data_IF_146875605544
#
_entry.id   IF_146875605544
#
_cell.length_a   1.000
_cell.length_b   1.000
_cell.length_c   1.000
_cell.angle_alpha   90.00
_cell.angle_beta   90.00
_cell.angle_gamma   90.00
#
_symmetry.space_group_name_H-M   'P 1'
#
loop_
_entity.id
_entity.type
_entity.pdbx_description
1 polymer ?
#
# COMPACT_ATOMS: atom_id res chain seq x y z
N UNK A 1 -75.19 17.92 -37.74
CA UNK A 1 -74.08 18.08 -37.54
C UNK A 1 -73.23 17.33 -36.60
N UNK A 2 -73.15 15.85 -36.77
CA UNK A 2 -73.00 14.91 -35.92
C UNK A 2 -71.89 13.65 -36.19
N UNK A 3 -71.57 13.90 -37.66
CA UNK A 3 -70.49 12.90 -38.22
C UNK A 3 -68.68 12.98 -38.12
N UNK A 4 -68.83 13.67 -37.84
CA UNK A 4 -66.95 14.13 -37.79
C UNK A 4 -66.40 14.29 -36.61
N UNK A 5 -67.05 14.13 -35.48
CA UNK A 5 -66.11 14.26 -34.09
C UNK A 5 -65.80 12.42 -33.68
N UNK A 6 -66.42 11.42 -34.46
CA UNK A 6 -65.83 10.27 -34.30
C UNK A 6 -64.76 9.65 -34.81
N UNK A 7 -64.13 10.14 -36.01
CA UNK A 7 -63.02 9.71 -36.67
C UNK A 7 -61.77 9.92 -36.27
N UNK A 8 -61.64 11.35 -35.56
CA UNK A 8 -60.50 12.06 -34.81
C UNK A 8 -60.15 11.29 -33.32
N UNK A 9 -61.22 11.05 -32.86
CA UNK A 9 -60.96 10.41 -31.16
C UNK A 9 -60.61 8.93 -31.65
N UNK A 10 -61.10 8.09 -32.81
CA UNK A 10 -60.66 6.59 -33.14
C UNK A 10 -58.92 7.03 -33.64
N UNK A 11 -58.41 7.33 -34.33
CA UNK A 11 -57.35 8.05 -34.82
C UNK A 11 -56.29 8.03 -33.67
N UNK A 12 -56.44 9.17 -32.86
CA UNK A 12 -55.85 9.71 -31.61
C UNK A 12 -55.57 8.63 -30.65
N UNK A 13 -56.77 7.44 -30.20
CA UNK A 13 -56.60 6.61 -29.81
C UNK A 13 -55.72 5.60 -30.19
N UNK A 14 -55.77 5.13 -31.33
CA UNK A 14 -54.53 4.44 -31.84
C UNK A 14 -53.40 5.02 -31.93
N UNK A 15 -53.36 5.70 -32.17
CA UNK A 15 -51.69 6.77 -32.65
C UNK A 15 -50.90 6.17 -31.05
N UNK A 16 -51.99 7.13 -29.81
CA UNK A 16 -51.56 6.80 -28.52
C UNK A 16 -51.25 5.44 -28.10
N UNK A 17 -52.06 4.55 -28.37
CA UNK A 17 -51.50 3.31 -28.32
C UNK A 17 -50.22 2.44 -29.11
N UNK A 18 -49.92 2.85 -30.19
CA UNK A 18 -48.92 2.62 -30.90
C UNK A 18 -47.44 3.17 -30.39
N UNK A 19 -47.65 4.91 -29.86
CA UNK A 19 -46.67 5.46 -29.38
C UNK A 19 -46.77 4.45 -27.98
N UNK A 20 -47.27 4.38 -26.80
CA UNK A 20 -47.11 3.69 -26.01
C UNK A 20 -46.26 2.53 -25.65
N UNK A 21 -46.62 1.78 -26.90
CA UNK A 21 -46.05 0.46 -27.10
C UNK A 21 -44.81 0.31 -27.57
N UNK A 22 -44.10 1.62 -28.08
CA UNK A 22 -42.92 1.97 -28.34
C UNK A 22 -42.03 2.61 -27.56
N UNK A 23 -42.92 3.14 -26.49
CA UNK A 23 -41.77 3.37 -25.29
C UNK A 23 -41.63 2.18 -24.41
N UNK A 24 -42.63 1.13 -24.65
CA UNK A 24 -42.28 0.43 -23.66
C UNK A 24 -41.40 -0.82 -24.14
N UNK A 25 -41.64 -1.42 -25.91
CA UNK A 25 -39.81 -1.87 -26.08
C UNK A 25 -38.80 -0.93 -26.44
N UNK A 26 -38.92 0.00 -26.09
CA UNK A 26 -37.20 1.05 -25.96
C UNK A 26 -36.80 0.58 -24.31
N UNK A 27 -38.05 0.85 -23.72
CA UNK A 27 -37.96 0.69 -22.16
C UNK A 27 -37.22 -0.81 -21.81
N UNK A 28 -37.46 -2.16 -22.86
CA UNK A 28 -37.32 -2.94 -22.61
C UNK A 28 -35.91 -3.47 -23.06
N UNK A 29 -35.39 -2.74 -24.37
CA UNK A 29 -34.71 -2.62 -24.89
C UNK A 29 -33.38 -2.26 -23.82
N UNK A 30 -33.75 -1.03 -23.47
CA UNK A 30 -32.88 0.09 -22.87
C UNK A 30 -32.62 -0.83 -21.28
N UNK A 31 -33.59 -1.90 -20.75
CA UNK A 31 -33.32 -2.55 -19.60
C UNK A 31 -32.02 -3.36 -20.23
N UNK A 32 -32.81 -4.28 -21.39
CA UNK A 32 -31.76 -4.91 -21.64
C UNK A 32 -30.60 -5.18 -22.19
N UNK A 33 -30.57 -4.07 -22.68
CA UNK A 33 -29.05 -3.25 -23.08
C UNK A 33 -28.33 -2.71 -21.38
N UNK A 34 -28.77 -2.42 -20.42
CA UNK A 34 -28.55 -2.06 -19.42
C UNK A 34 -27.95 -3.22 -18.44
N UNK A 35 -28.84 -4.77 -19.00
CA UNK A 35 -28.89 -5.92 -18.29
C UNK A 35 -27.41 -6.40 -19.44
N UNK A 36 -27.71 -6.35 -20.52
CA UNK A 36 -26.23 -7.10 -21.38
C UNK A 36 -24.79 -6.48 -21.18
N UNK A 37 -24.91 -5.37 -21.16
CA UNK A 37 -23.74 -4.22 -20.42
C UNK A 37 -24.08 -4.00 -19.31
N UNK A 38 -23.50 -5.45 -18.05
CA UNK A 38 -23.44 -5.30 -17.14
C UNK A 38 -22.24 -4.74 -16.27
N UNK A 39 -22.56 -2.83 -16.47
CA UNK A 39 -22.13 -2.12 -15.53
C UNK A 39 -22.45 -2.68 -13.93
N UNK A 40 -21.52 -3.56 -13.68
CA UNK A 40 -21.87 -3.41 -12.08
C UNK A 40 -21.70 -1.99 -11.12
N UNK A 41 -22.18 -2.27 -10.47
CA UNK A 41 -22.02 -0.65 -9.31
C UNK A 41 -20.44 -0.69 -9.23
N UNK A 42 -19.67 -0.05 -9.86
CA UNK A 42 -18.27 -0.12 -10.16
C UNK A 42 -18.29 1.58 -10.24
N UNK A 43 -17.18 2.41 -9.40
CA UNK A 43 -17.11 3.77 -9.42
C UNK A 43 -15.63 4.00 -10.51
N UNK A 44 -15.53 5.07 -11.09
CA UNK A 44 -14.61 5.28 -12.09
C UNK A 44 -13.93 6.48 -11.55
N UNK A 45 -12.08 6.71 -11.13
CA UNK A 45 -11.83 7.97 -10.95
C UNK A 45 -10.90 8.30 -12.18
N UNK A 46 -10.65 9.52 -12.17
CA UNK A 46 -9.91 10.37 -13.31
C UNK A 46 -8.86 11.20 -12.42
N UNK A 47 -7.34 11.13 -13.25
CA UNK A 47 -6.57 11.69 -12.39
C UNK A 47 -5.46 12.28 -13.44
N UNK A 48 -4.49 13.13 -13.06
CA UNK A 48 -3.77 13.67 -14.13
C UNK A 48 -2.47 12.33 -14.87
N UNK A 49 -2.16 12.33 -15.50
CA UNK A 49 -1.16 11.18 -16.41
C UNK A 49 0.29 11.00 -15.35
N UNK A 50 0.40 12.46 -14.50
CA UNK A 50 1.82 12.28 -13.62
C UNK A 50 1.28 11.89 -12.35
N UNK A 51 0.43 11.48 -11.94
CA UNK A 51 0.06 11.15 -10.98
C UNK A 51 0.24 9.73 -10.20
N UNK A 52 1.07 8.96 -11.05
CA UNK A 52 1.32 7.82 -10.65
C UNK A 52 0.56 6.73 -9.92
N UNK A 53 -0.70 6.48 -9.61
CA UNK A 53 -1.80 6.44 -8.85
C UNK A 53 -1.80 4.22 -8.39
N UNK A 54 -1.78 4.07 -7.84
CA UNK A 54 -1.46 2.54 -6.84
C UNK A 54 -2.81 2.41 -5.84
N UNK A 55 -2.95 1.27 -5.41
CA UNK A 55 -3.94 0.81 -4.59
C UNK A 55 -3.76 -0.07 -3.75
N UNK A 56 -4.34 0.06 -2.62
CA UNK A 56 -4.34 -1.44 -1.84
C UNK A 56 -6.24 -1.27 -1.56
N UNK A 57 -6.07 -2.80 -0.98
CA UNK A 57 -7.69 -2.98 -1.00
C UNK A 57 -7.86 -3.51 0.09
N UNK A 58 -9.08 -3.30 0.90
CA UNK A 58 -9.60 -3.67 2.15
C UNK A 58 -11.21 -3.74 1.67
N UNK A 59 -10.94 -5.06 1.96
CA UNK A 59 -12.28 -6.03 1.77
C UNK A 59 -12.32 -5.81 0.24
N UNK A 60 -13.88 -4.78 -0.16
CA UNK A 60 -14.26 -4.09 -1.50
C UNK A 60 -13.98 -2.82 -1.32
N UNK A 61 -13.76 -1.99 -0.18
CA UNK A 61 -12.93 -0.53 0.18
C UNK A 61 -11.54 -0.72 -0.44
N UNK A 62 -10.79 0.55 -0.26
CA UNK A 62 -9.70 0.75 -1.16
C UNK A 62 -9.38 1.95 -1.18
N UNK A 63 -7.76 2.11 -0.74
CA UNK A 63 -7.21 3.43 -0.20
C UNK A 63 -6.21 3.44 -1.74
N UNK A 64 -6.52 4.34 -2.46
CA UNK A 64 -5.52 5.34 -3.30
C UNK A 64 -4.71 6.10 -2.73
N UNK A 65 -3.40 5.40 -3.20
CA UNK A 65 -1.93 6.38 -3.21
C UNK A 65 -1.56 6.94 -4.25
N UNK A 66 -0.68 7.97 -3.77
CA UNK A 66 -0.05 9.07 -5.31
C UNK A 66 1.31 9.02 -4.49
N UNK A 67 2.12 10.17 -5.61
CA UNK A 67 3.27 11.07 -4.79
C UNK A 67 2.74 12.23 -3.88
N UNK A 68 1.69 12.76 -3.83
CA UNK A 68 1.04 13.53 -3.56
C UNK A 68 -0.12 13.44 -1.92
N UNK A 69 0.28 12.30 -2.13
CA UNK A 69 -1.65 12.10 -0.69
C UNK A 69 -2.18 10.33 -1.04
N UNK A 70 -3.16 10.53 -0.21
CA UNK A 70 -3.83 9.30 -0.08
C UNK A 70 -5.21 9.56 0.26
N UNK A 71 -6.08 8.71 -0.51
CA UNK A 71 -7.69 8.82 -0.39
C UNK A 71 -7.86 7.50 -0.63
N UNK A 72 -8.66 7.20 0.40
CA UNK A 72 -9.79 5.86 1.28
C UNK A 72 -11.18 6.19 0.34
N UNK A 73 -11.72 4.80 -0.79
CA UNK A 73 -12.95 4.77 -1.33
C UNK A 73 -13.49 3.89 -0.31
N UNK A 74 -14.60 3.90 0.32
CA UNK A 74 -15.85 2.56 0.36
C UNK A 74 -16.09 2.06 -1.30
N UNK A 75 -16.56 1.18 -1.06
CA UNK A 75 -17.05 0.34 -2.49
C UNK A 75 -17.87 0.70 -3.56
N UNK A 76 -18.42 1.54 -2.75
CA UNK A 76 -19.23 2.33 -4.24
C UNK A 76 -18.52 3.78 -4.54
N UNK A 77 -17.43 4.01 -4.29
CA UNK A 77 -16.40 5.21 -4.90
C UNK A 77 -16.48 6.31 -4.21
N UNK A 78 -16.94 6.06 -3.23
CA UNK A 78 -17.02 7.73 -2.20
C UNK A 78 -16.07 7.61 -1.79
N UNK A 79 -15.32 8.86 -1.71
CA UNK A 79 -14.05 9.24 -1.02
C UNK A 79 -14.24 9.45 0.08
N UNK A 80 -14.08 8.63 1.46
CA UNK A 80 -14.17 8.96 3.04
C UNK A 80 -13.60 9.62 4.11
N UNK A 81 -12.35 9.83 3.54
CA UNK A 81 -10.92 10.53 4.03
C UNK A 81 -9.87 10.66 2.62
N UNK A 82 -9.37 12.04 3.04
CA UNK A 82 -8.17 12.07 2.55
C UNK A 82 -6.86 12.49 3.53
N UNK A 83 -5.40 11.87 3.29
CA UNK A 83 -4.25 12.94 3.75
C UNK A 83 -3.42 13.11 2.48
N UNK A 84 -2.77 14.23 3.00
CA UNK A 84 -1.90 14.65 1.76
C UNK A 84 -0.55 14.60 1.85
N UNK A 85 0.61 13.97 1.12
CA UNK A 85 1.99 14.55 1.58
C UNK A 85 3.14 14.53 0.20
N UNK A 86 4.33 14.57 0.38
CA UNK A 86 4.50 14.48 -1.03
C UNK A 86 5.48 13.34 -0.44
N UNK A 87 5.64 12.76 -1.29
CA UNK A 87 6.95 11.65 -1.98
C UNK A 87 7.52 11.48 -3.31
N UNK A 88 8.30 10.98 -3.56
CA UNK A 88 8.65 10.73 -5.13
C UNK A 88 8.44 10.03 -5.42
N UNK A 89 8.29 8.00 -5.27
CA UNK A 89 8.19 7.21 -5.01
C UNK A 89 7.59 6.34 -3.83
N UNK A 90 6.17 6.60 -3.75
CA UNK A 90 5.63 5.71 -2.51
C UNK A 90 5.25 4.34 -2.37
N UNK A 91 5.62 3.50 -1.85
CA UNK A 91 5.68 2.02 -1.45
C UNK A 91 4.77 1.78 -0.64
N UNK A 92 3.43 0.70 -0.58
CA UNK A 92 2.85 0.97 0.52
C UNK A 92 2.74 -1.03 0.75
N UNK A 93 2.94 -0.92 2.20
CA UNK A 93 3.19 -2.47 3.01
C UNK A 93 2.02 -2.52 4.37
N UNK A 94 1.12 -3.36 3.85
CA UNK A 94 -0.10 -3.94 4.21
C UNK A 94 -0.12 -5.19 5.31
N UNK A 95 -0.91 -5.05 6.53
CA UNK A 95 -1.45 -6.17 7.31
C UNK A 95 -2.74 -5.81 7.74
N UNK A 96 -3.68 -7.07 7.49
CA UNK A 96 -4.87 -6.39 8.03
C UNK A 96 -5.55 -5.21 7.90
N UNK A 97 -6.02 -4.58 8.82
CA UNK A 97 -6.73 -2.88 8.41
C UNK A 97 -5.39 -1.84 8.50
N UNK A 98 -4.21 -1.95 8.51
CA UNK A 98 -3.21 -1.33 8.58
C UNK A 98 -2.09 -0.94 7.39
N UNK A 99 -2.14 0.15 6.41
CA UNK A 99 -0.92 0.58 5.54
C UNK A 99 -0.11 1.14 6.29
N UNK A 100 0.83 1.00 6.07
CA UNK A 100 2.31 2.46 5.73
C UNK A 100 2.83 2.29 4.45
N UNK A 101 2.68 3.91 4.51
CA UNK A 101 2.92 4.54 3.17
C UNK A 101 4.56 5.05 3.63
N UNK A 102 5.63 4.72 2.60
CA UNK A 102 6.67 5.07 2.97
C UNK A 102 7.26 5.32 1.62
N UNK A 103 9.06 5.70 1.43
CA UNK A 103 9.68 5.60 0.18
C UNK A 103 11.25 5.03 0.41
N UNK A 104 11.72 4.40 -0.21
CA UNK A 104 13.16 3.92 -0.17
C UNK A 104 13.94 5.17 -0.01
N UNK A 105 14.84 5.51 0.50
CA UNK A 105 15.45 6.37 0.90
C UNK A 105 15.03 7.96 0.97
N UNK A 106 13.64 7.76 1.52
CA UNK A 106 12.89 8.84 2.40
C UNK A 106 13.43 8.63 3.66
N UNK A 107 12.74 9.76 4.62
CA UNK A 107 12.71 9.58 5.94
C UNK A 107 11.12 9.22 7.20
N UNK A 108 10.63 9.24 6.29
CA UNK A 108 9.18 9.59 6.65
C UNK A 108 8.27 7.84 6.70
N UNK A 109 7.91 7.38 7.47
CA UNK A 109 6.69 6.48 7.08
C UNK A 109 5.16 6.65 7.82
N UNK A 110 4.23 6.99 7.09
CA UNK A 110 2.93 7.36 7.27
C UNK A 110 1.85 5.85 7.23
N UNK A 111 1.31 5.83 8.81
CA UNK A 111 0.45 4.74 8.85
C UNK A 111 -1.10 5.11 9.10
N UNK A 112 -1.58 4.45 8.23
CA UNK A 112 -3.29 4.62 7.88
C UNK A 112 -3.97 2.92 7.79
N UNK A 113 -5.69 3.70 8.24
CA UNK A 113 -6.74 2.53 8.16
C UNK A 113 -7.60 2.92 7.72
N UNK A 114 -8.60 2.07 7.82
CA UNK A 114 -9.94 2.45 6.93
C UNK A 114 -10.56 3.65 8.08
N UNK A 115 -10.29 4.25 9.19
CA UNK A 115 -10.60 5.20 9.75
C UNK A 115 -9.62 6.40 9.55
N UNK A 116 -8.47 6.32 9.34
CA UNK A 116 -7.73 7.56 8.31
C UNK A 116 -6.49 7.36 9.18
N UNK A 117 -5.61 8.48 8.99
CA UNK A 117 -4.32 8.62 9.65
C UNK A 117 -4.13 7.74 11.21
N UNK A 118 -3.65 6.96 11.54
CA UNK A 118 -3.04 6.63 12.55
C UNK A 118 -1.99 7.14 13.26
N UNK A 119 -0.88 7.42 12.79
CA UNK A 119 0.45 7.66 13.24
C UNK A 119 1.01 8.09 12.33
N UNK A 120 3.08 8.54 12.47
CA UNK A 120 3.68 8.68 11.34
C UNK A 120 4.98 8.59 12.22
N UNK A 121 6.50 8.40 11.37
CA UNK A 121 7.68 8.14 12.36
C UNK A 121 8.58 9.05 11.28
N UNK A 122 9.17 9.54 11.67
CA UNK A 122 10.25 10.15 11.47
C UNK A 122 11.37 9.04 11.96
N UNK A 123 12.38 9.14 10.90
CA UNK A 123 13.75 8.39 10.87
C UNK A 123 15.19 9.27 11.05
N UNK A 124 15.99 9.21 11.28
CA UNK A 124 17.40 9.53 11.07
C UNK A 124 18.22 9.85 9.86
N UNK A 125 17.97 8.36 9.25
CA UNK A 125 18.86 8.07 8.66
C UNK A 125 17.93 7.51 7.23
N UNK A 126 18.15 7.08 6.27
CA UNK A 126 17.42 6.70 5.02
C UNK A 126 16.60 5.43 4.76
N UNK A 127 15.58 5.34 5.14
CA UNK A 127 14.49 4.21 4.91
C UNK A 127 14.72 3.17 4.11
N UNK A 128 15.31 2.12 4.30
CA UNK A 128 15.72 0.78 3.12
C UNK A 128 14.04 -0.01 3.12
N UNK A 129 13.09 -0.17 4.29
CA UNK A 129 12.58 -1.51 4.03
C UNK A 129 11.43 -1.40 5.40
N UNK A 130 10.16 -1.46 5.12
CA UNK A 130 9.22 -1.86 6.23
C UNK A 130 8.59 -2.89 5.88
N UNK A 131 8.14 -3.31 7.26
CA UNK A 131 7.02 -4.64 7.78
C UNK A 131 6.10 -3.59 8.37
N UNK A 132 4.81 -4.24 8.68
CA UNK A 132 4.04 -3.93 9.47
C UNK A 132 3.03 -5.10 10.01
N UNK A 133 3.14 -5.04 11.42
CA UNK A 133 2.42 -6.24 12.14
C UNK A 133 0.70 -5.64 12.18
N UNK A 134 0.35 -7.11 12.86
CA UNK A 134 -1.17 -7.29 12.87
C UNK A 134 -1.85 -6.53 13.65
N UNK A 135 -1.11 -5.87 14.88
CA UNK A 135 -1.37 -4.98 15.88
C UNK A 135 -1.33 -3.89 15.38
N UNK A 136 -0.33 -3.36 14.37
CA UNK A 136 -0.38 -2.16 14.03
C UNK A 136 1.26 -1.77 13.81
N UNK A 137 2.09 -2.20 14.64
CA UNK A 137 3.48 -2.09 14.88
C UNK A 137 3.74 -2.04 13.81
N UNK A 138 5.24 -1.62 13.55
CA UNK A 138 6.20 -1.72 12.19
C UNK A 138 7.72 -2.27 12.54
N UNK A 139 8.14 -2.70 11.65
CA UNK A 139 9.62 -2.69 11.59
C UNK A 139 10.40 -2.07 10.42
N UNK A 140 11.52 -0.94 10.94
CA UNK A 140 12.10 -0.53 9.84
C UNK A 140 13.31 -0.42 10.08
N UNK A 141 13.72 -0.86 8.61
CA UNK A 141 15.35 -1.09 8.36
C UNK A 141 15.74 0.52 7.40
N UNK A 142 17.06 1.04 8.48
CA UNK A 142 17.43 2.11 7.71
C UNK A 142 18.86 1.82 7.33
N UNK A 143 19.53 2.98 6.20
CA UNK A 143 20.94 2.80 6.11
C UNK A 143 21.50 4.09 6.63
N UNK A 144 22.81 4.15 7.18
CA UNK A 144 23.10 5.49 7.65
C UNK A 144 24.59 5.37 7.87
N UNK A 145 25.18 5.58 9.18
CA UNK A 145 26.55 5.39 9.76
C UNK A 145 26.86 3.58 9.15
N UNK A 146 25.82 3.21 9.69
CA UNK A 146 25.31 1.99 10.17
C UNK A 146 23.67 1.41 9.81
N UNK A 147 23.67 0.16 9.61
CA UNK A 147 22.27 -0.19 9.18
C UNK A 147 21.93 -0.45 10.68
N UNK A 148 20.76 0.18 10.76
CA UNK A 148 19.76 0.16 11.95
C UNK A 148 18.38 -0.54 11.83
N UNK A 149 17.36 -1.50 12.67
CA UNK A 149 16.49 -2.24 12.75
C UNK A 149 15.40 -1.63 13.86
N UNK A 150 14.82 -0.50 13.86
CA UNK A 150 14.15 -0.36 14.67
C UNK A 150 12.53 -0.85 14.42
N UNK A 151 11.66 -1.15 16.05
CA UNK A 151 10.22 -1.35 16.23
C UNK A 151 10.19 0.19 16.66
N UNK A 152 8.69 0.59 15.86
CA UNK A 152 7.66 1.38 16.30
C UNK A 152 6.49 0.80 17.03
N UNK A 153 5.63 1.17 18.07
CA UNK A 153 4.57 0.55 18.76
C UNK A 153 3.79 1.30 17.43
N UNK A 154 1.99 1.02 17.84
CA UNK A 154 0.57 1.50 17.29
C UNK A 154 0.85 2.56 17.58
N UNK A 155 1.21 3.61 17.93
CA UNK A 155 1.63 4.82 18.77
C UNK A 155 2.58 5.46 17.96
N UNK A 156 3.16 4.71 17.30
CA UNK A 156 4.72 5.97 16.66
C UNK A 156 6.07 5.50 17.97
N UNK A 157 5.45 5.21 19.00
CA UNK A 157 6.45 5.22 19.97
C UNK A 157 7.71 4.27 19.67
N UNK A 158 8.80 4.25 19.76
CA UNK A 158 9.89 3.34 19.72
C UNK A 158 10.22 2.45 20.73
N UNK A 159 9.82 0.90 20.43
CA UNK A 159 10.25 0.01 21.43
C UNK A 159 11.49 -1.05 21.44
N UNK A 160 12.02 -0.69 20.21
CA UNK A 160 13.32 -1.88 20.15
C UNK A 160 14.07 -1.30 19.20
N UNK A 161 15.52 -1.10 19.25
CA UNK A 161 16.26 -0.71 18.38
C UNK A 161 17.88 -1.87 18.26
N UNK A 162 18.06 -1.82 16.99
CA UNK A 162 19.62 -3.09 17.28
C UNK A 162 20.12 -2.07 15.82
N UNK A 163 21.53 -1.40 16.31
CA UNK A 163 22.53 -1.03 15.34
C UNK A 163 23.32 -2.03 14.87
N UNK A 164 23.34 -2.59 13.50
CA UNK A 164 24.27 -2.98 12.91
C UNK A 164 25.57 -2.46 12.47
N UNK A 165 26.95 -2.48 13.64
CA UNK A 165 27.85 -1.92 13.61
C UNK A 165 29.09 -2.67 12.78
N UNK A 166 28.71 -4.04 12.23
CA UNK A 166 29.26 -4.71 12.07
C UNK A 166 29.81 -5.56 10.45
N UNK A 167 30.73 -4.83 9.64
CA UNK A 167 31.50 -4.75 8.41
C UNK A 167 31.45 -6.17 7.60
N UNK A 168 30.49 -6.35 6.65
CA UNK A 168 29.99 -7.65 6.20
C UNK A 168 28.51 -7.93 6.39
N UNK A 169 27.76 -7.81 7.33
CA UNK A 169 26.66 -7.72 7.85
C UNK A 169 25.83 -6.90 7.56
N UNK A 170 24.73 -7.06 6.56
CA UNK A 170 23.78 -6.59 6.13
C UNK A 170 22.53 -7.21 6.55
N UNK A 171 21.13 -6.51 7.16
CA UNK A 171 20.12 -6.93 7.63
C UNK A 171 19.47 -6.39 6.21
N UNK A 172 18.64 -7.28 6.09
CA UNK A 172 17.79 -7.60 4.37
C UNK A 172 16.50 -7.33 4.45
N UNK A 173 15.85 -7.70 5.53
CA UNK A 173 14.34 -7.75 5.93
C UNK A 173 14.13 -8.05 7.04
N UNK A 174 13.01 -7.83 7.97
CA UNK A 174 12.45 -7.82 9.21
C UNK A 174 10.85 -7.89 8.74
N UNK A 175 10.62 -8.44 9.88
CA UNK A 175 8.93 -8.62 10.68
C UNK A 175 8.40 -8.95 11.90
N UNK A 176 7.43 -8.38 12.42
CA UNK A 176 7.01 -8.38 14.06
C UNK A 176 6.17 -8.98 13.81
N UNK A 177 5.80 -10.00 15.02
CA UNK A 177 5.15 -10.76 15.27
C UNK A 177 3.52 -10.42 15.87
N UNK A 178 2.67 -10.96 15.19
CA UNK A 178 1.09 -10.09 15.42
C UNK A 178 0.77 -9.77 17.03
N UNK A 179 1.55 -10.11 18.06
CA UNK A 179 0.97 -9.59 19.09
C UNK A 179 2.18 -8.36 19.19
N UNK A 180 3.37 -8.58 18.74
CA UNK A 180 4.20 -7.10 18.36
C UNK A 180 5.39 -7.53 20.07
N UNK A 181 5.83 -8.52 20.12
CA UNK A 181 6.62 -9.35 21.33
C UNK A 181 7.65 -9.83 20.71
N UNK A 182 8.10 -10.17 19.36
CA UNK A 182 8.94 -10.74 19.07
C UNK A 182 9.33 -9.94 17.65
N UNK A 183 10.57 -9.61 17.25
CA UNK A 183 10.92 -9.32 15.79
C UNK A 183 12.38 -10.66 15.44
N UNK A 184 11.54 -10.44 14.13
CA UNK A 184 12.71 -11.41 13.36
C UNK A 184 13.40 -10.86 12.12
N UNK A 185 15.05 -10.35 11.95
CA UNK A 185 15.75 -9.89 11.30
C UNK A 185 16.24 -10.96 10.00
N UNK A 186 15.91 -10.76 9.13
CA UNK A 186 17.46 -11.30 8.37
C UNK A 186 18.36 -10.77 7.95
N UNK A 187 19.21 -11.67 7.95
CA UNK A 187 20.95 -10.30 7.55
C UNK A 187 21.45 -11.77 6.43
N UNK A 188 22.32 -10.86 5.59
CA UNK A 188 23.13 -11.17 4.95
C UNK A 188 24.93 -11.16 5.09
N UNK A 189 25.49 -12.11 5.58
CA UNK A 189 26.76 -11.96 5.80
C UNK A 189 27.97 -13.00 4.65
N UNK A 190 28.86 -11.60 4.69
CA UNK A 190 29.31 -11.41 3.22
C UNK A 190 31.21 -11.66 4.29
N UNK A 191 31.26 -11.63 4.91
CA UNK A 191 32.68 -11.88 6.13
C UNK A 191 33.54 -13.47 5.21
N UNK A 192 32.85 -14.38 4.96
CA UNK A 192 33.19 -15.96 4.69
C UNK A 192 33.63 -15.70 3.12
N UNK A 193 34.18 -16.64 2.78
CA UNK A 193 34.59 -17.39 1.73
C UNK A 193 32.70 -17.01 0.84
N UNK A 194 32.24 -18.21 1.06
CA UNK A 194 30.51 -17.79 0.98
C UNK A 194 29.52 -16.90 1.89
N UNK A 195 28.57 -17.03 1.33
CA UNK A 195 27.52 -15.91 1.21
C UNK A 195 26.69 -16.96 2.65
N UNK A 196 26.25 -16.45 3.53
CA UNK A 196 25.14 -16.67 5.12
C UNK A 196 24.60 -15.86 4.74
N UNK A 197 23.09 -16.88 5.27
CA UNK A 197 22.00 -15.82 5.69
C UNK A 197 22.03 -16.70 7.21
N UNK A 198 21.57 -15.39 8.21
CA UNK A 198 21.16 -15.13 9.53
C UNK A 198 19.92 -15.19 9.71
N UNK A 199 18.79 -15.68 10.20
CA UNK A 199 17.52 -14.92 10.45
C UNK A 199 17.69 -15.27 12.18
N UNK A 200 17.81 -13.87 12.83
CA UNK A 200 17.65 -13.30 14.42
C UNK A 200 16.22 -13.53 15.01
N UNK A 201 15.78 -13.89 15.50
CA UNK A 201 14.73 -14.27 16.83
C UNK A 201 14.93 -12.98 18.13
N UNK A 202 14.59 -12.31 18.48
CA UNK A 202 14.74 -10.75 19.34
C UNK A 202 13.39 -10.81 19.98
N UNK A 203 13.63 -10.86 21.22
CA UNK A 203 12.52 -9.82 22.19
C UNK A 203 12.58 -8.69 22.12
N UNK A 204 11.29 -8.14 22.02
CA UNK A 204 11.22 -6.57 21.61
C UNK A 204 10.91 -5.85 22.47
N UNK A 205 10.70 -6.84 24.36
CA UNK A 205 10.80 -5.73 25.01
C UNK A 205 11.90 -6.39 26.29
N UNK A 206 13.24 -5.41 26.64
CA UNK A 206 14.11 -5.48 27.23
C UNK A 206 14.59 -6.51 28.67
N UNK A 207 13.00 -6.52 29.11
CA UNK A 207 13.00 -6.79 30.49
C UNK A 207 12.56 -8.50 30.09
N UNK A 208 11.98 -9.14 28.99
CA UNK A 208 11.41 -10.35 28.56
C UNK A 208 12.95 -10.90 28.06
N UNK A 209 13.60 -10.19 27.32
CA UNK A 209 15.19 -10.44 26.83
C UNK A 209 16.00 -10.02 27.41
N UNK A 210 16.18 -9.82 28.92
CA UNK A 210 17.26 -9.76 29.84
C UNK A 210 18.29 -10.85 30.29
N UNK A 211 17.87 -12.03 29.87
CA UNK A 211 18.47 -13.17 30.02
C UNK A 211 19.33 -13.11 28.80
N UNK A 212 18.99 -12.73 28.16
CA UNK A 212 19.95 -12.97 26.86
C UNK A 212 20.74 -11.89 25.92
N UNK A 213 21.74 -12.10 25.57
CA UNK A 213 22.40 -11.14 24.61
C UNK A 213 21.99 -10.45 23.93
N UNK A 214 21.65 -8.83 23.85
CA UNK A 214 20.80 -8.23 22.73
C UNK A 214 19.86 -8.42 22.87
N UNK A 215 18.70 -9.21 23.55
CA UNK A 215 17.43 -9.93 23.14
C UNK A 215 17.63 -11.04 22.38
N UNK A 216 18.32 -11.59 21.70
CA UNK A 216 18.47 -12.58 20.66
C UNK A 216 18.45 -13.82 21.59
N UNK A 217 16.93 -14.48 21.42
CA UNK A 217 16.91 -16.18 21.91
C UNK A 217 16.65 -16.68 21.16
N UNK A 218 16.71 -16.80 19.25
CA UNK A 218 16.71 -17.72 18.58
C UNK A 218 17.85 -17.25 17.67
N UNK A 219 18.05 -18.33 16.74
CA UNK A 219 18.87 -17.70 15.84
C UNK A 219 18.64 -19.06 14.80
N UNK A 220 18.81 -18.98 13.18
CA UNK A 220 18.57 -20.23 12.45
C UNK A 220 19.58 -19.73 11.61
N UNK A 221 20.65 -20.18 10.79
CA UNK A 221 21.38 -20.02 9.90
C UNK A 221 21.69 -21.13 8.51
N UNK A 222 21.63 -20.47 7.52
CA UNK A 222 21.55 -21.01 6.31
C UNK A 222 22.88 -20.55 5.49
N UNK A 223 23.26 -21.89 5.04
CA UNK A 223 24.57 -21.52 3.92
C UNK A 223 24.08 -21.49 2.26
N UNK A 224 24.92 -20.36 1.75
CA UNK A 224 24.80 -20.43 0.27
C UNK A 224 23.07 -20.72 0.19
N UNK A 225 22.50 -19.47 0.77
CA UNK A 225 20.85 -18.92 0.56
C UNK A 225 20.46 -17.20 1.42
N UNK A 226 20.19 -16.52 0.62
CA UNK A 226 19.84 -15.13 0.56
C UNK A 226 18.64 -15.34 0.98
N UNK A 227 18.30 -14.94 2.56
CA UNK A 227 16.69 -14.85 2.67
C UNK A 227 15.66 -13.53 2.92
N UNK A 228 15.11 -13.02 1.87
CA UNK A 228 14.97 -11.72 1.44
C UNK A 228 13.30 -11.77 1.76
N UNK A 229 12.63 -12.40 1.85
CA UNK A 229 11.05 -11.92 2.94
C UNK A 229 11.04 -12.99 3.50
N UNK A 230 10.22 -12.51 4.77
CA UNK A 230 9.50 -13.38 5.81
C UNK A 230 7.99 -12.86 6.33
N UNK A 231 6.90 -13.45 6.99
CA UNK A 231 6.17 -12.86 7.46
C UNK A 231 5.89 -13.75 8.75
N UNK A 232 5.70 -13.35 9.95
CA UNK A 232 4.96 -13.96 11.46
C UNK A 232 3.41 -14.16 10.36
N UNK A 233 2.94 -15.54 11.10
CA UNK A 233 1.98 -16.16 10.42
C UNK A 233 1.14 -16.46 11.60
N UNK A 234 -0.07 -17.22 11.79
CA UNK A 234 -0.93 -17.58 12.94
C UNK A 234 0.03 -18.34 14.18
N UNK A 235 -0.13 -17.82 14.92
CA UNK A 235 0.95 -18.50 16.32
C UNK A 235 2.02 -18.23 16.60
N UNK A 236 2.32 -17.57 15.88
CA UNK A 236 4.02 -16.18 15.73
C UNK A 236 4.53 -17.38 15.06
N UNK A 237 4.55 -18.25 14.24
CA UNK A 237 5.21 -18.98 13.43
C UNK A 237 5.96 -17.98 12.69
N UNK A 238 7.07 -18.32 12.62
CA UNK A 238 7.70 -17.59 11.17
C UNK A 238 8.34 -18.35 9.53
N UNK A 239 7.48 -17.97 8.83
CA UNK A 239 7.94 -17.99 7.17
C UNK A 239 8.87 -17.51 6.62
N UNK A 240 10.42 -17.91 6.93
CA UNK A 240 11.86 -17.28 5.70
C UNK A 240 11.31 -17.38 4.41
N UNK A 241 11.67 -16.92 3.72
CA UNK A 241 11.58 -17.35 2.30
C UNK A 241 13.02 -16.66 1.43
N UNK A 242 13.91 -17.66 1.06
CA UNK A 242 15.09 -17.62 0.60
C UNK A 242 15.03 -17.72 -0.91
N UNK A 243 15.80 -17.78 -1.69
CA UNK A 243 16.14 -18.08 -2.78
C UNK A 243 16.50 -19.84 -3.22
N UNK A 244 16.71 -20.49 -2.54
CA UNK A 244 16.95 -21.83 -2.38
C UNK A 244 15.69 -22.61 -1.51
N UNK A 245 15.28 -22.16 -0.16
CA UNK A 245 14.43 -22.67 0.68
C UNK A 245 13.17 -21.89 1.25
N UNK A 246 12.44 -22.60 1.35
CA UNK A 246 11.39 -21.77 2.80
C UNK A 246 11.13 -22.64 3.83
N UNK A 247 11.87 -21.47 4.78
CA UNK A 247 11.68 -22.48 6.27
C UNK A 247 10.57 -21.83 7.02
N UNK A 248 10.30 -22.64 7.77
CA UNK A 248 9.16 -22.78 8.68
C UNK A 248 10.09 -22.47 9.98
N UNK A 249 9.88 -21.62 11.17
CA UNK A 249 10.50 -21.33 12.37
C UNK A 249 9.62 -21.19 13.51
N UNK A 250 9.05 -21.74 14.22
CA UNK A 250 8.34 -21.70 15.09
C UNK A 250 8.67 -20.57 16.29
N UNK A 251 7.67 -20.38 17.24
CA UNK A 251 7.98 -19.10 17.62
C UNK A 251 9.35 -18.80 18.88
N UNK A 252 9.20 -20.33 19.12
CA UNK A 252 10.94 -20.86 19.80
C UNK A 252 12.16 -20.15 19.22
N UNK A 253 12.04 -19.95 17.89
CA UNK A 253 12.72 -19.25 17.71
C UNK A 253 13.51 -20.96 16.80
N UNK A 254 13.31 -22.33 16.28
CA UNK A 254 13.83 -23.25 16.12
C UNK A 254 12.94 -23.69 14.78
N UNK A 255 14.08 -23.96 13.80
CA UNK A 255 13.86 -24.79 12.73
C UNK A 255 12.39 -25.80 12.87
N UNK A 256 11.55 -25.40 12.27
CA UNK A 256 10.58 -27.03 12.26
C UNK A 256 10.54 -27.62 11.08
N UNK A 257 10.90 -26.66 9.31
CA UNK A 257 10.64 -27.47 8.54
C UNK A 257 11.51 -26.57 7.58
N UNK A 258 11.97 -27.14 6.47
CA UNK A 258 12.52 -26.92 5.30
C UNK A 258 12.57 -26.81 3.70
N UNK A 259 11.62 -26.37 3.06
CA UNK A 259 11.08 -26.96 1.86
C UNK A 259 11.91 -26.31 0.56
N UNK A 260 13.13 -27.05 -0.26
CA UNK A 260 13.11 -26.27 -1.25
C UNK A 260 12.76 -25.75 -2.39
N UNK A 261 13.07 -24.84 -3.04
CA UNK A 261 12.33 -24.02 -3.93
C UNK A 261 12.70 -24.40 -5.25
N UNK A 262 12.04 -24.87 -6.08
CA UNK A 262 12.47 -25.24 -7.38
C UNK A 262 12.54 -24.29 -8.86
N UNK A 263 11.67 -23.50 -8.35
CA UNK A 263 12.30 -21.85 -9.47
C UNK A 263 12.46 -20.54 -8.39
N UNK A 264 12.94 -19.59 -9.84
CA UNK A 264 12.74 -18.65 -9.32
C UNK A 264 11.65 -17.80 -8.53
N UNK A 265 12.05 -16.91 -8.07
CA UNK A 265 10.55 -16.24 -6.89
C UNK A 265 10.60 -14.87 -7.64
N UNK A 266 9.30 -14.74 -8.45
CA UNK A 266 9.42 -13.38 -9.06
C UNK A 266 8.14 -12.87 -8.45
N UNK A 267 6.97 -13.10 -7.61
CA UNK A 267 6.54 -12.03 -6.37
C UNK A 267 6.33 -13.16 -5.37
N UNK A 268 6.18 -12.50 -4.28
CA UNK A 268 5.87 -12.75 -2.89
C UNK A 268 4.61 -11.72 -1.95
N UNK A 269 3.43 -12.08 -1.75
CA UNK A 269 2.02 -11.03 -0.84
C UNK A 269 1.84 -12.41 -0.25
N UNK A 270 1.16 -11.97 0.80
CA UNK A 270 -0.10 -12.51 1.57
C UNK A 270 -1.09 -12.53 0.98
N UNK A 271 -1.89 -13.36 1.01
CA UNK A 271 -2.92 -13.87 0.09
C UNK A 271 -3.72 -14.37 1.49
N UNK A 272 -4.79 -13.40 2.27
CA UNK A 272 -5.41 -14.09 3.38
C UNK A 272 -4.20 -14.57 4.40
N UNK A 273 -4.69 -15.70 4.84
CA UNK A 273 -3.49 -16.09 6.12
C UNK A 273 -2.41 -17.61 5.98
N UNK A 274 -2.74 -17.08 4.35
CA UNK A 274 -1.29 -17.74 3.21
C UNK A 274 -0.12 -16.93 2.70
N UNK A 275 1.01 -17.45 2.10
CA UNK A 275 1.72 -16.29 1.96
C UNK A 275 1.84 -17.05 0.43
N UNK A 276 1.26 -16.37 -1.21
CA UNK A 276 1.29 -16.52 -2.36
C UNK A 276 2.43 -15.79 -3.14
N UNK A 277 3.20 -17.06 -3.98
CA UNK A 277 4.12 -16.52 -4.36
C UNK A 277 3.86 -17.04 -6.13
N UNK A 278 4.45 -16.18 -7.20
CA UNK A 278 4.53 -16.49 -8.51
C UNK A 278 6.29 -17.53 -8.58
N UNK A 279 6.36 -18.53 -9.53
CA UNK A 279 7.77 -19.00 -9.94
C UNK A 279 7.58 -18.29 -11.25
N UNK A 280 9.37 -18.13 -11.46
CA UNK A 280 10.29 -17.98 -12.72
C UNK A 280 10.50 -19.24 -13.58
N UNK A 281 11.30 -18.96 -14.33
CA UNK A 281 12.34 -20.32 -14.61
C UNK A 281 12.53 -21.29 -13.55
N UNK A 282 12.70 -22.38 -14.14
CA UNK A 282 13.26 -23.35 -13.09
C UNK A 282 14.57 -23.12 -12.38
N UNK A 283 15.35 -23.20 -11.62
CA UNK A 283 16.61 -23.81 -10.81
C UNK A 283 17.31 -24.49 -11.74
N UNK A 284 19.00 -23.77 -12.42
CA UNK A 284 19.80 -25.01 -12.80
C UNK A 284 19.77 -26.58 -12.59
N UNK A 285 19.19 -26.54 -11.62
CA UNK A 285 20.05 -27.67 -10.94
C UNK A 285 18.67 -28.74 -9.87
N UNK A 286 17.60 -28.18 -10.61
CA UNK A 286 16.09 -28.66 -10.15
C UNK A 286 15.37 -28.92 -11.43
N UNK A 287 14.20 -30.01 -11.11
CA UNK A 287 13.03 -30.07 -11.79
C UNK A 287 12.27 -29.28 -11.19
N UNK A 288 11.86 -28.14 -11.83
CA UNK A 288 10.99 -27.01 -11.77
C UNK A 288 9.51 -27.41 -11.85
N UNK A 289 8.42 -26.43 -11.42
CA UNK A 289 7.17 -26.20 -12.15
C UNK A 289 7.39 -25.10 -13.27
N UNK A 290 6.36 -25.23 -14.12
CA UNK A 290 5.75 -24.13 -14.85
C UNK A 290 5.93 -22.68 -14.53
N UNK A 291 7.06 -21.94 -15.26
CA UNK A 291 7.05 -20.33 -14.80
C UNK A 291 5.47 -19.65 -14.96
N UNK A 292 5.12 -18.81 -13.92
CA UNK A 292 3.49 -18.59 -13.96
C UNK A 292 2.80 -19.17 -13.21
N UNK A 293 3.37 -20.19 -12.57
CA UNK A 293 2.40 -21.18 -11.58
C UNK A 293 2.60 -20.44 -10.38
N UNK A 294 1.43 -20.08 -9.43
CA UNK A 294 1.09 -20.15 -8.67
C UNK A 294 1.24 -21.02 -7.26
N UNK A 295 2.04 -20.27 -6.52
CA UNK A 295 2.30 -21.67 -5.20
C UNK A 295 2.00 -20.75 -4.08
N UNK A 296 1.43 -21.64 -3.05
CA UNK A 296 1.37 -21.06 -1.87
C UNK A 296 2.15 -21.21 -0.48
N UNK A 297 2.99 -21.03 0.49
CA UNK A 297 2.99 -21.65 1.61
C UNK A 297 1.71 -21.51 2.77
N UNK A 298 1.65 -22.41 3.06
CA UNK A 298 0.47 -22.35 4.76
C UNK A 298 1.73 -21.69 5.69
N UNK A 299 0.66 -21.69 6.51
CA UNK A 299 1.44 -21.25 8.46
C UNK A 299 2.38 -22.33 8.51
N UNK A 300 2.05 -23.49 8.61
CA UNK A 300 3.07 -24.15 8.85
C UNK A 300 4.24 -24.85 7.52
N UNK A 301 4.56 -23.71 6.93
CA UNK A 301 5.40 -24.16 6.07
C UNK A 301 5.46 -24.74 4.33
N UNK A 302 4.14 -25.57 4.74
CA UNK A 302 3.40 -26.59 3.65
C UNK A 302 3.28 -25.82 1.96
N UNK A 303 4.13 -26.10 1.13
CA UNK A 303 4.02 -25.97 -0.31
C UNK A 303 2.81 -26.30 -0.83
N UNK A 304 1.61 -25.08 -1.88
CA UNK A 304 0.87 -25.93 -2.53
C UNK A 304 0.73 -25.47 -4.01
N UNK A 305 0.86 -25.71 -5.16
CA UNK A 305 0.31 -25.50 -6.84
C UNK A 305 -1.21 -25.49 -7.04
N UNK A 306 -0.76 -23.89 -7.70
CA UNK A 306 -1.76 -23.73 -8.33
C UNK A 306 -2.19 -23.61 -10.19
N UNK A 307 -2.66 -23.35 -10.57
CA UNK A 307 -3.00 -22.52 -12.12
C UNK A 307 -1.97 -21.91 -12.70
N UNK A 308 -1.00 -21.62 -13.71
CA UNK A 308 0.14 -20.82 -14.23
C UNK A 308 -0.32 -19.60 -15.13
N UNK A 309 0.52 -18.60 -15.12
CA UNK A 309 0.34 -17.73 -16.13
C UNK A 309 0.78 -17.70 -17.49
N UNK A 310 0.22 -17.60 -18.41
CA UNK A 310 0.98 -17.66 -19.62
C UNK A 310 1.94 -17.02 -20.39
N UNK A 311 2.24 -16.14 -19.40
CA UNK A 311 3.21 -14.98 -19.61
C UNK A 311 4.54 -15.01 -18.25
N UNK A 312 5.94 -14.71 -18.74
CA UNK A 312 6.41 -14.38 -17.28
C UNK A 312 5.61 -13.01 -16.74
N UNK A 313 6.20 -13.38 -15.62
CA UNK A 313 4.89 -12.12 -14.92
C UNK A 313 6.35 -10.89 -14.12
N UNK A 314 6.22 -9.61 -14.20
CA UNK A 314 6.83 -8.55 -13.69
C UNK A 314 5.86 -7.57 -12.77
N UNK A 315 4.41 -8.15 -12.83
CA UNK A 315 3.29 -7.76 -11.89
C UNK A 315 3.13 -8.65 -10.86
N UNK A 316 3.12 -8.36 -9.47
CA UNK A 316 2.51 -9.50 -8.73
C UNK A 316 1.28 -8.59 -7.36
N UNK A 317 0.23 -8.88 -7.17
CA UNK A 317 -0.26 -7.87 -6.17
C UNK A 317 -1.19 -9.46 -5.27
N UNK A 318 -1.13 -9.39 -4.07
CA UNK A 318 -2.57 -10.32 -3.45
C UNK A 318 -3.56 -9.32 -2.86
N UNK A 319 -4.54 -10.05 -2.34
CA UNK A 319 -5.34 -9.78 -1.56
C UNK A 319 -6.06 -11.06 -1.13
N UNK A 320 -6.79 -10.73 0.00
CA UNK A 320 -7.51 -12.12 0.42
C UNK A 320 -8.14 -12.92 -0.69
N UNK A 321 -8.95 -12.11 -1.52
CA UNK A 321 -9.64 -12.43 -2.67
C UNK A 321 -8.97 -13.66 -3.08
N UNK A 322 -7.52 -13.64 -3.03
CA UNK A 322 -6.71 -14.14 -4.49
C UNK A 322 -5.38 -12.98 -4.84
N UNK A 323 -4.62 -13.64 -6.04
CA UNK A 323 -3.73 -13.05 -6.84
C UNK A 323 -4.34 -12.86 -8.54
N UNK A 324 -3.41 -11.11 -8.27
CA UNK A 324 -3.24 -10.64 -10.23
C UNK A 324 -1.97 -10.80 -10.38
N UNK A 325 -1.42 -11.42 -11.47
CA UNK A 325 -0.59 -11.33 -11.92
C UNK A 325 -0.33 -11.13 -13.76
N UNK A 326 0.61 -10.76 -14.17
CA UNK A 326 0.42 -10.42 -15.19
C UNK A 326 1.96 -9.45 -15.89
N UNK A 327 2.32 -9.37 -17.13
CA UNK A 327 2.96 -7.98 -17.57
C UNK A 327 2.31 -7.81 -19.02
N UNK A 328 3.01 -6.78 -19.01
CA UNK A 328 2.89 -5.40 -20.11
C UNK A 328 0.90 -5.36 -20.21
N UNK A 329 0.98 -6.08 -21.24
CA UNK A 329 -0.78 -6.01 -22.14
C UNK A 329 -1.09 -7.13 -21.10
N UNK A 330 -0.96 -8.43 -20.32
CA UNK A 330 -1.77 -9.57 -20.38
C UNK A 330 -1.90 -9.75 -18.91
N UNK A 331 -2.80 -9.68 -18.35
CA UNK A 331 -2.90 -9.99 -16.98
C UNK A 331 -3.93 -11.07 -16.83
N UNK A 332 -4.02 -12.11 -15.20
CA UNK A 332 -4.23 -12.76 -15.20
C UNK A 332 -4.85 -12.75 -13.79
N UNK A 333 -6.09 -13.33 -13.13
CA UNK A 333 -6.52 -13.31 -11.35
C UNK A 333 -6.63 -14.93 -11.35
N UNK A 334 -6.22 -15.32 -10.42
CA UNK A 334 -6.40 -16.52 -9.46
C UNK A 334 -6.93 -15.98 -8.30
N UNK A 335 -7.70 -17.31 -8.29
CA UNK A 335 -8.57 -17.54 -6.29
C UNK A 335 -7.58 -17.47 -5.85
N UNK A 336 -7.57 -17.49 -3.84
CA UNK A 336 -7.24 -17.61 -2.77
C UNK A 336 -6.55 -19.37 -2.95
N UNK A 337 -6.89 -20.29 -3.76
CA UNK A 337 -7.27 -21.06 -4.24
C UNK A 337 -6.05 -21.91 -5.33
N UNK A 338 -5.57 -20.54 -6.02
CA UNK A 338 -4.84 -21.03 -7.10
C UNK A 338 -5.47 -21.13 -8.30
N UNK A 339 -6.86 -21.37 -8.18
CA UNK A 339 -7.71 -21.27 -9.76
C UNK A 339 -7.52 -20.38 -10.54
N UNK A 340 -7.20 -20.43 -12.09
CA UNK A 340 -7.44 -19.27 -12.83
C UNK A 340 -8.89 -18.98 -13.17
N UNK A 341 -8.93 -17.38 -12.92
CA UNK A 341 -10.57 -16.83 -12.71
C UNK A 341 -10.90 -16.59 -14.08
N UNK A 342 -10.08 -16.17 -14.65
CA UNK A 342 -9.77 -14.37 -15.77
C UNK A 342 -8.53 -14.59 -16.08
N UNK A 343 -8.51 -14.11 -17.90
CA UNK A 343 -7.48 -13.07 -18.26
C UNK A 343 -7.81 -11.94 -19.14
N UNK A 344 -7.51 -11.30 -18.88
CA UNK A 344 -7.54 -9.72 -19.65
C UNK A 344 -6.04 -9.62 -20.71
N UNK A 345 -6.24 -9.66 -21.78
CA UNK A 345 -5.65 -8.74 -22.87
C UNK A 345 -5.81 -7.52 -23.55
N UNK A 346 -5.45 -6.53 -23.11
CA UNK A 346 -5.17 -4.95 -23.40
C UNK A 346 -4.62 -4.41 -24.56
N UNK A 347 -5.19 -3.58 -25.22
CA UNK A 347 -4.15 -2.52 -26.01
C UNK A 347 -4.04 -1.06 -25.31
N UNK A 348 -4.92 -1.20 -23.94
CA UNK A 348 -4.63 0.38 -23.14
C UNK A 348 -3.16 0.32 -21.99
N UNK A 349 -2.91 1.94 -22.13
CA UNK A 349 -2.06 1.92 -20.74
C UNK A 349 -2.30 1.79 -19.80
N UNK A 350 -2.55 0.04 -19.76
CA UNK A 350 -2.37 -0.41 -17.67
C UNK A 350 -1.40 -0.27 -17.21
N UNK A 351 -1.35 0.49 -15.99
CA UNK A 351 -0.61 0.15 -15.37
C UNK A 351 -1.00 -0.32 -13.57
N UNK A 352 -1.88 -0.93 -13.61
CA UNK A 352 -1.97 -2.06 -12.72
C UNK A 352 -3.59 -2.26 -12.37
N UNK A 353 -3.77 -3.55 -12.14
CA UNK A 353 -5.35 -4.21 -11.58
C UNK A 353 -5.06 -4.67 -9.90
N UNK A 354 -5.88 -4.41 -9.08
CA UNK A 354 -5.58 -4.54 -7.95
C UNK A 354 -7.11 -5.28 -7.52
N UNK A 355 -6.71 -6.47 -6.76
CA UNK A 355 -7.54 -7.71 -6.69
C UNK A 355 -8.30 -7.07 -4.80
N UNK A 356 -9.48 -7.43 -5.40
CA UNK A 356 -10.49 -7.44 -3.75
C UNK A 356 -10.41 -8.40 -3.05
N UNK A 357 -11.29 -8.54 -2.03
CA UNK A 357 -11.57 -9.92 -1.15
C UNK A 357 -12.44 -10.65 -2.47
N UNK A 358 -12.99 -10.28 -3.77
CA UNK A 358 -13.61 -10.77 -4.49
C UNK A 358 -12.57 -10.78 -5.64
N UNK A 359 -11.95 -11.68 -5.79
CA UNK A 359 -11.15 -11.49 -7.18
C UNK A 359 -11.59 -11.59 -8.61
N UNK A 360 -13.32 -11.56 -8.68
CA UNK A 360 -13.81 -11.16 -9.98
C UNK A 360 -14.38 -9.59 -9.86
N UNK A 361 -13.82 -8.67 -8.85
CA UNK A 361 -14.01 -7.37 -8.92
C UNK A 361 -12.57 -7.11 -8.05
N UNK A 362 -11.62 -6.13 -9.44
CA UNK A 362 -10.81 -5.39 -9.03
C UNK A 362 -10.81 -4.32 -9.85
N UNK A 363 -9.91 -3.61 -9.03
CA UNK A 363 -9.33 -2.03 -9.31
C UNK A 363 -8.64 -1.83 -10.61
N UNK A 364 -9.10 -1.72 -12.01
CA UNK A 364 -8.13 -1.97 -13.00
C UNK A 364 -8.01 -0.24 -13.04
N UNK A 365 -6.60 0.18 -13.74
CA UNK A 365 -5.82 0.85 -13.51
C UNK A 365 -5.35 1.65 -14.60
N UNK A 366 -5.26 2.44 -15.09
CA UNK A 366 -4.62 3.05 -16.70
C UNK A 366 -3.85 4.73 -16.07
N UNK A 367 -2.92 5.33 -17.34
CA UNK A 367 -2.55 6.47 -16.70
C UNK A 367 -3.54 7.73 -16.05
N UNK A 368 -4.81 7.61 -16.82
CA UNK A 368 -5.79 8.88 -16.07
C UNK A 368 -7.28 8.34 -15.46
N UNK A 369 -7.15 6.91 -15.58
CA UNK A 369 -8.09 6.75 -14.96
C UNK A 369 -8.37 5.36 -14.57
N UNK A 370 -9.17 4.84 -12.98
CA UNK A 370 -9.30 3.85 -12.71
C UNK A 370 -10.20 3.73 -12.78
N UNK A 371 -11.02 2.36 -12.48
CA UNK A 371 -11.93 1.71 -12.01
C UNK A 371 -12.06 0.61 -11.35
N UNK A 372 -13.50 0.45 -10.60
CA UNK A 372 -14.18 -0.93 -9.98
C UNK A 372 -14.32 -1.87 -11.32
N UNK A 373 -14.50 -2.80 -11.34
CA UNK A 373 -14.31 -4.12 -12.58
C UNK A 373 -14.63 -5.12 -12.09
N UNK A 374 -16.04 -5.20 -12.59
CA UNK A 374 -16.32 -7.46 -12.75
C UNK A 374 -15.80 -7.76 -13.64
N UNK A 375 -13.96 -7.85 -13.68
CA UNK A 375 -13.21 -8.57 -14.37
C UNK A 375 -13.70 -10.22 -15.40
N UNK A 376 -14.86 -10.62 -15.22
CA UNK A 376 -15.21 -11.92 -15.66
C UNK A 376 -15.91 -11.10 -17.30
N UNK A 377 -16.13 -10.19 -17.23
CA UNK A 377 -16.95 -9.39 -18.77
C UNK A 377 -16.15 -8.32 -18.90
N UNK A 378 -15.17 -8.13 -18.36
CA UNK A 378 -14.55 -6.77 -18.22
C UNK A 378 -13.77 -6.36 -19.59
N UNK A 379 -14.69 -5.43 -20.77
CA UNK A 379 -13.72 -5.53 -21.74
C UNK A 379 -12.84 -4.09 -21.36
N UNK A 380 -11.65 -3.71 -21.24
CA UNK A 380 -11.18 -2.31 -20.76
C UNK A 380 -10.93 -1.51 -22.53
N UNK A 381 -10.78 -2.58 -23.47
CA UNK A 381 -10.37 -2.03 -24.89
C UNK A 381 -11.56 -1.01 -25.81
N UNK A 382 -13.28 -1.26 -25.01
CA UNK A 382 -14.37 -0.69 -24.75
C UNK A 382 -15.44 0.14 -23.57
N UNK A 383 -14.19 0.10 -23.05
CA UNK A 383 -14.48 0.96 -21.85
C UNK A 383 -14.51 2.34 -21.80
N UNK A 384 -15.22 3.06 -21.58
CA UNK A 384 -15.64 4.35 -21.79
C UNK A 384 -15.21 5.51 -20.42
N UNK A 385 -14.32 6.13 -19.73
CA UNK A 385 -14.24 6.49 -18.45
C UNK A 385 -15.27 7.55 -18.17
N UNK A 386 -15.50 8.39 -19.18
CA UNK A 386 -15.88 9.58 -19.36
C UNK A 386 -17.67 9.61 -19.50
N UNK A 387 -18.00 8.38 -19.89
CA UNK A 387 -19.59 7.73 -20.07
C UNK A 387 -20.12 7.19 -19.03
N UNK A 388 -19.22 6.37 -17.96
CA UNK A 388 -19.55 5.59 -16.89
C UNK A 388 -19.70 6.84 -15.66
N UNK A 389 -18.90 7.67 -15.82
CA UNK A 389 -19.18 9.01 -14.73
C UNK A 389 -20.34 9.34 -14.59
N UNK A 390 -21.70 9.04 -15.40
CA UNK A 390 -22.71 9.88 -15.84
C UNK A 390 -23.88 9.11 -15.22
N UNK A 391 -23.87 8.30 -14.50
CA UNK A 391 -24.66 7.08 -13.65
C UNK A 391 -25.53 8.30 -12.33
N UNK A 392 -26.35 9.21 -12.97
CA UNK A 392 -27.80 9.72 -12.05
C UNK A 392 -28.19 9.13 -10.81
N UNK A 393 -27.69 9.96 -9.89
CA UNK A 393 -28.08 9.34 -8.49
C UNK A 393 -29.80 10.13 -8.39
N UNK A 394 -30.81 9.20 -8.57
CA UNK A 394 -32.19 9.63 -8.32
C UNK A 394 -32.54 10.36 -7.44
N UNK A 395 -31.66 11.66 -7.68
CA UNK A 395 -32.95 13.13 -7.11
C UNK A 395 -32.03 14.33 -8.12
N UNK A 396 -33.41 14.60 -8.95
CA UNK A 396 -33.24 15.62 -9.44
C UNK A 396 -32.45 17.14 -8.72
N UNK A 397 -31.63 16.88 -8.46
CA UNK A 397 -30.66 18.45 -8.65
C UNK A 397 -29.65 18.57 -9.23
N UNK A 398 -29.75 19.29 -10.15
CA UNK A 398 -28.01 19.65 -11.00
C UNK A 398 -27.25 20.59 -10.36
N UNK A 399 -26.62 19.64 -10.03
CA UNK A 399 -24.83 20.71 -9.71
C UNK A 399 -24.30 20.76 -10.32
N UNK A 400 -23.68 21.43 -11.14
CA UNK A 400 -22.83 21.79 -11.64
C UNK A 400 -21.45 21.46 -10.61
N UNK A 401 -20.71 20.64 -10.44
CA UNK A 401 -19.41 20.65 -9.95
C UNK A 401 -18.56 20.65 -11.22
N UNK A 402 -17.92 21.95 -10.93
CA UNK A 402 -16.92 22.94 -11.42
C UNK A 402 -15.68 21.56 -10.95
N UNK A 403 -14.47 21.43 -12.13
CA UNK A 403 -13.68 21.44 -12.34
C UNK A 403 -12.68 22.25 -11.90
N UNK A 404 -12.00 21.52 -9.98
CA UNK A 404 -11.06 22.32 -9.76
C UNK A 404 -9.56 21.84 -10.28
N UNK A 405 -9.17 22.36 -11.23
CA UNK A 405 -7.83 22.53 -11.38
C UNK A 405 -6.87 23.10 -10.41
N UNK A 406 -5.99 22.36 -9.63
CA UNK A 406 -5.33 22.88 -8.40
C UNK A 406 -4.00 22.75 -8.73
N UNK A 407 -3.33 23.86 -9.71
CA UNK A 407 -2.34 24.58 -9.82
C UNK A 407 -2.17 25.66 -8.84
N UNK A 408 -1.21 25.43 -8.15
CA UNK A 408 -0.52 26.35 -7.12
C UNK A 408 -0.44 28.23 -7.42
N UNK A 409 -0.62 29.16 -7.00
CA UNK A 409 0.23 30.69 -7.08
C UNK A 409 0.49 30.75 -5.68
N UNK A 410 1.73 31.14 -5.90
CA UNK A 410 2.61 31.83 -4.60
C UNK A 410 2.10 33.14 -5.02
N UNK A 411 1.71 33.85 -3.41
CA UNK A 411 1.52 35.16 -3.42
C UNK A 411 2.62 35.91 -2.98
N UNK A 412 3.32 36.77 -4.10
CA UNK A 412 4.04 37.66 -3.75
C UNK A 412 3.40 38.44 -3.66
N UNK A 413 3.27 39.13 -2.45
CA UNK A 413 2.57 40.90 -2.09
C UNK A 413 2.96 41.89 -2.32
N UNK A 414 2.81 42.44 -3.71
CA UNK A 414 3.67 44.37 -3.82
C UNK A 414 2.30 44.94 -3.21
N UNK A 415 3.33 46.22 -2.15
CA UNK A 415 2.37 47.72 -1.51
C UNK A 415 1.63 47.97 -3.24
N UNK A 416 0.31 48.84 -2.87
CA UNK A 416 0.35 50.19 -3.01
C UNK A 416 -0.69 50.75 -2.15
N UNK A 417 -0.30 52.01 -1.66
CA UNK A 417 -1.05 52.89 -1.02
C UNK A 417 -1.88 53.58 -1.24
N UNK A 418 -3.69 54.04 -0.52
CA UNK A 418 -3.80 55.45 -0.20
C UNK A 418 -4.53 55.77 0.63
N UNK A 419 -4.75 56.01 1.95
CA UNK A 419 -5.44 57.35 2.60
C UNK A 419 -7.34 56.84 2.66
N UNK A 420 -7.66 57.22 3.95
CA UNK A 420 -8.39 58.26 4.37
C UNK A 420 -8.72 57.76 5.78
N UNK A 421 -8.11 59.05 6.39
CA UNK A 421 -9.41 60.01 7.34
C UNK A 421 -9.67 59.24 8.81
N UNK A 422 -9.20 59.43 9.70
CA UNK A 422 -9.79 59.72 11.29
C UNK A 422 -10.44 59.62 12.00
N UNK A 423 -9.97 58.88 13.51
CA UNK A 423 -10.58 59.40 14.52
C UNK A 423 -10.12 59.64 16.01
N UNK A 424 -9.71 60.61 16.61
CA UNK A 424 -8.86 60.77 17.63
C UNK A 424 -9.96 60.28 19.00
N UNK A 425 -9.43 59.78 19.96
CA UNK A 425 -8.50 60.24 21.03
C UNK A 425 -8.37 59.50 22.18
N UNK A 426 -7.10 58.69 22.94
CA UNK A 426 -7.02 59.32 24.33
C UNK A 426 -7.19 57.58 25.23
N UNK A 427 -6.81 57.45 25.83
CA UNK A 427 -5.51 58.03 27.09
C UNK A 427 -4.84 56.94 27.87
N UNK A 428 -3.34 58.21 28.06
CA UNK A 428 -2.34 57.43 29.37
C UNK A 428 -1.31 56.14 28.90
N UNK A 429 -0.02 56.69 28.81
CA UNK A 429 1.09 57.48 29.78
C UNK A 429 1.97 56.02 30.33
N UNK A 430 2.57 55.60 30.78
CA UNK A 430 3.89 56.29 30.84
C UNK A 430 5.50 55.69 30.58
N UNK A 431 6.38 55.89 30.17
CA UNK A 431 8.07 56.25 30.26
C UNK A 431 8.56 55.25 31.04
N UNK A 432 9.90 55.20 31.00
CA UNK A 432 10.84 55.49 29.80
C UNK A 432 12.00 54.88 30.17
N UNK A 433 13.22 54.70 29.64
CA UNK A 433 14.56 54.27 29.39
C UNK A 433 15.14 54.72 30.66
N UNK A 434 16.36 53.49 31.44
CA UNK A 434 17.52 54.10 31.23
C UNK A 434 18.98 53.31 31.14
N UNK A 435 19.87 53.27 30.41
CA UNK A 435 21.33 52.31 30.24
C UNK A 435 21.91 52.06 31.61
N UNK A 436 22.75 51.37 31.78
CA UNK A 436 24.07 50.91 32.25
C UNK A 436 23.96 50.54 33.86
N UNK A 437 24.21 49.15 34.53
CA UNK A 437 25.62 49.12 34.77
C UNK A 437 26.50 47.82 35.01
N UNK A 438 27.42 47.86 34.31
CA UNK A 438 28.57 46.90 34.94
C UNK A 438 28.37 45.43 35.14
N UNK A 439 29.25 44.71 34.13
CA UNK A 439 30.08 43.37 34.39
C UNK A 439 31.60 43.88 35.22
N UNK A 440 31.48 42.89 36.05
CA UNK A 440 33.03 42.24 36.78
C UNK A 440 32.27 41.41 37.85
N UNK A 441 32.96 40.04 37.90
CA UNK A 441 34.94 39.89 38.03
C UNK A 441 34.36 38.19 38.29
N UNK A 442 35.29 37.49 38.25
CA UNK A 442 36.22 37.22 37.99
C UNK A 442 37.01 35.36 37.61
N UNK A 443 37.22 34.95 36.84
CA UNK A 443 38.31 33.61 36.34
C UNK A 443 39.30 33.63 35.96
N UNK A 444 40.36 33.63 36.89
CA UNK A 444 41.81 33.66 37.14
C UNK A 444 42.63 33.34 37.99
N UNK A 445 42.96 31.96 38.26
CA UNK A 445 44.31 31.94 38.73
C UNK A 445 44.11 30.37 38.73
N UNK A 446 45.27 29.96 37.57
CA UNK A 446 45.81 28.20 37.33
C UNK A 446 47.23 28.46 37.00
N UNK A 447 48.64 29.04 37.40
CA UNK A 447 49.52 28.51 36.78
C UNK A 447 50.35 28.71 38.31
N UNK A 448 51.65 27.67 38.42
CA UNK A 448 52.33 27.12 39.28
C UNK A 448 51.95 26.77 40.63
N UNK A 449 52.41 24.90 40.87
CA UNK A 449 54.12 25.12 41.04
C UNK A 449 53.81 23.23 41.01
N UNK A 450 55.00 22.82 40.32
CA UNK A 450 55.41 22.13 40.68
C UNK A 450 56.61 22.64 41.43
N UNK A 451 57.72 21.91 42.20
CA UNK A 451 58.47 21.72 43.07
C UNK A 451 58.75 20.78 44.09
N UNK A 452 59.15 19.34 44.28
CA UNK A 452 59.80 18.90 45.92
C UNK A 452 58.58 18.38 46.59
N UNK A 453 58.57 17.31 47.09
CA UNK A 453 59.20 15.95 47.36
C UNK A 453 58.35 15.04 47.58
#
# INVERSE_FOLDING_TARGET
MFSVKNNIKRHVKTKSIIIASVIIAVAVIAVLIISKFGFGNGFTVTYSADSKVAYRTYGTDSLQYTKDGVIYYNEAGTAIWNDSYTMTSPIAVERNDYTAIFETGGRTVKMYNEEGFVYDVQTQDTILSVSVAENGSIGVITNGTSYTVTVYSPSGNMLFQRVESESGIYPLCCDVSPDGEIIAISYIDTTGVEIKSKIGMFYINSDTGADYTDSMYGAVEKNDEIIFKMYFMGGNNLIAIGDRNITSISAAGVEESSVEVTNEIMGVGLCGNKIAMIYGEELSDKEGELPGTIVFVSSGGKLSTGDSAEVETDYFICSDGGIVAGSGTAYYGFSSGGQLMWSVTTTGNITGIYPTSSINKCIYTTRTWSAMANMNNFDPDSYDPYVATNIITDDGQETENKTENISGEENETENENSTSDKNISDEKKEETEKENNEKSQEQTENNKNETQN
#
